data_IF_607817797606
#
_entry.id   IF_607817797606
#
_cell.length_a   1.000
_cell.length_b   1.000
_cell.length_c   1.000
_cell.angle_alpha   90.00
_cell.angle_beta   90.00
_cell.angle_gamma   90.00
#
_symmetry.space_group_name_H-M   'P 1'
#
loop_
_entity.id
_entity.type
_entity.pdbx_description
1 polymer ?
#
# COMPACT_ATOMS: atom_id res chain seq x y z
N UNK A 1 5.42 -3.63 16.88
CA UNK A 1 5.31 -1.98 17.49
C UNK A 1 3.69 -2.24 17.05
N UNK A 2 3.32 -1.02 18.35
CA UNK A 2 1.23 -1.49 18.02
C UNK A 2 1.44 -0.41 16.34
N UNK A 3 0.02 -0.86 15.77
CA UNK A 3 -0.05 0.35 14.66
C UNK A 3 -1.46 0.73 14.87
N UNK A 4 -1.29 2.10 15.25
CA UNK A 4 -2.81 3.14 15.66
C UNK A 4 -3.24 4.13 14.84
N UNK A 5 -2.14 4.09 13.71
CA UNK A 5 -2.08 5.06 13.07
C UNK A 5 -1.99 4.98 11.58
N UNK A 6 -2.48 4.81 10.61
CA UNK A 6 -2.35 4.34 9.24
C UNK A 6 -2.52 5.27 7.96
N UNK A 7 -1.47 5.85 7.21
CA UNK A 7 -1.08 6.68 6.36
C UNK A 7 -1.27 6.27 4.93
N UNK A 8 -2.50 6.47 4.37
CA UNK A 8 -2.72 5.92 2.61
C UNK A 8 -1.92 7.13 1.76
N UNK A 9 -1.04 6.85 0.84
CA UNK A 9 -0.74 7.85 0.22
C UNK A 9 -1.59 7.78 -1.51
N UNK A 10 -1.70 8.94 -1.63
CA UNK A 10 -2.56 8.77 -3.16
C UNK A 10 -1.98 10.18 -4.03
N UNK A 11 -1.85 9.83 -5.20
CA UNK A 11 -0.87 10.50 -6.30
C UNK A 11 -2.11 10.45 -7.72
N UNK A 12 -1.90 11.35 -8.31
CA UNK A 12 -2.31 11.80 -9.20
C UNK A 12 -1.86 10.19 -10.49
N UNK A 13 -3.24 10.12 -11.28
CA UNK A 13 -2.49 8.61 -12.21
C UNK A 13 -2.64 7.56 -11.24
N UNK A 14 -3.15 7.35 -10.14
CA UNK A 14 -3.17 6.22 -9.05
C UNK A 14 -4.02 5.29 -10.09
N UNK A 15 -4.22 3.46 -9.55
CA UNK A 15 -4.98 2.56 -9.78
C UNK A 15 -5.28 2.47 -8.98
N UNK A 16 -7.04 3.07 -8.59
CA UNK A 16 -7.94 3.48 -7.19
C UNK A 16 -7.82 1.98 -6.50
N UNK A 17 -8.31 0.87 -7.60
CA UNK A 17 -8.11 -0.27 -6.87
C UNK A 17 -6.94 -0.95 -5.87
N UNK A 18 -5.83 -0.49 -6.16
CA UNK A 18 -4.45 -0.39 -5.36
C UNK A 18 -5.03 -0.17 -4.45
N UNK A 19 -5.56 1.14 -4.25
CA UNK A 19 -5.82 2.08 -3.12
C UNK A 19 -6.71 1.78 -2.20
N UNK A 20 -7.75 1.17 -2.62
CA UNK A 20 -9.27 0.91 -1.81
C UNK A 20 -8.89 -0.68 -1.39
N UNK A 21 -8.55 -1.10 -2.26
CA UNK A 21 -8.34 -3.12 -1.72
C UNK A 21 -7.70 -2.87 -0.53
N UNK A 22 -6.55 -2.17 -0.07
CA UNK A 22 -6.07 -2.07 1.11
C UNK A 22 -6.80 -1.44 2.07
N UNK A 23 -6.98 -0.22 1.88
CA UNK A 23 -7.74 0.50 2.37
C UNK A 23 -9.54 0.21 3.35
N UNK A 24 -9.78 -0.45 2.30
CA UNK A 24 -11.12 -1.49 3.11
C UNK A 24 -11.12 -2.60 3.98
N UNK A 25 -10.30 -3.42 4.04
CA UNK A 25 -9.39 -4.05 4.80
C UNK A 25 -9.10 -3.54 6.47
N UNK A 26 -8.00 -2.45 5.68
CA UNK A 26 -7.53 -2.30 7.04
C UNK A 26 -8.56 -1.09 8.06
N UNK A 27 -9.36 -0.34 7.48
CA UNK A 27 -10.13 0.64 7.80
C UNK A 27 -11.10 -0.20 8.94
N UNK A 28 -11.35 -1.55 8.71
CA UNK A 28 -12.34 -2.60 8.98
C UNK A 28 -11.97 -2.95 10.71
N UNK A 29 -10.44 -2.38 10.84
CA UNK A 29 -10.23 -2.69 12.41
C UNK A 29 -10.62 -1.70 13.15
N UNK A 30 -10.95 -0.86 12.63
CA UNK A 30 -11.25 0.07 13.63
C UNK A 30 -12.76 0.40 13.51
N UNK A 31 -13.83 0.39 12.20
CA UNK A 31 -15.35 0.20 12.27
C UNK A 31 -15.98 -1.47 12.62
N UNK A 32 -14.83 -2.56 12.68
CA UNK A 32 -15.49 -3.64 13.39
C UNK A 32 -15.77 -3.68 14.88
N UNK A 33 -14.54 -2.81 15.57
CA UNK A 33 -14.36 -3.32 16.68
C UNK A 33 -12.99 -3.80 17.37
N UNK A 34 -12.25 -4.59 16.19
CA UNK A 34 -11.08 -5.39 16.48
C UNK A 34 -10.16 -4.74 17.16
N UNK A 35 -9.78 -2.91 16.85
CA UNK A 35 -8.80 -2.25 17.85
C UNK A 35 -9.96 -0.53 17.43
N UNK A 36 -10.32 -0.46 18.12
CA UNK A 36 -11.25 1.18 17.81
C UNK A 36 -10.17 2.28 17.79
N UNK A 37 -9.26 2.45 18.52
CA UNK A 37 -7.80 3.39 18.40
C UNK A 37 -7.50 3.80 17.03
N UNK A 38 -7.78 2.63 16.08
CA UNK A 38 -7.35 2.57 14.49
C UNK A 38 -7.80 3.76 14.32
N UNK A 39 -6.88 4.50 13.91
CA UNK A 39 -7.26 5.80 12.64
C UNK A 39 -6.45 5.48 11.41
N UNK A 40 -6.78 6.48 10.42
CA UNK A 40 -6.29 6.48 9.03
C UNK A 40 -6.35 7.70 8.71
N UNK A 41 -5.16 8.05 7.53
CA UNK A 41 -5.49 8.85 7.14
C UNK A 41 -4.83 9.27 5.45
N UNK A 42 -5.75 9.79 4.60
CA UNK A 42 -5.31 9.73 3.26
C UNK A 42 -4.61 11.13 2.99
N UNK A 43 -3.42 11.02 2.44
CA UNK A 43 -2.58 11.93 2.17
C UNK A 43 -1.96 11.65 0.63
N UNK A 44 -2.69 13.11 -0.03
CA UNK A 44 -2.62 13.29 -1.48
C UNK A 44 -1.06 13.94 -1.56
N UNK A 45 -0.44 13.62 -2.76
CA UNK A 45 0.25 14.50 -3.21
C UNK A 45 -0.13 16.28 -3.84
N UNK A 46 -1.31 16.21 -4.23
CA UNK A 46 -2.87 17.54 -4.61
C UNK A 46 -3.82 17.01 -3.74
N UNK A 47 -4.50 17.93 -3.44
CA UNK A 47 -5.74 18.61 -3.00
C UNK A 47 -6.43 17.66 -3.65
N UNK A 48 -6.63 17.26 -5.13
CA UNK A 48 -7.52 16.55 -5.90
C UNK A 48 -7.11 15.56 -6.39
N UNK A 49 -7.35 14.17 -6.02
CA UNK A 49 -6.11 13.28 -7.27
C UNK A 49 -7.46 12.46 -8.22
N UNK A 50 -7.04 12.07 -9.53
CA UNK A 50 -7.62 11.39 -10.61
C UNK A 50 -6.96 10.71 -11.02
N UNK A 51 -7.60 9.13 -11.54
CA UNK A 51 -6.80 8.54 -11.84
C UNK A 51 -7.23 9.12 -13.73
N UNK A 52 -6.85 7.82 -15.03
CA UNK A 52 -6.89 7.86 -16.02
C UNK A 52 -8.26 8.16 -16.83
N UNK A 53 -9.20 7.85 -16.31
CA UNK A 53 -10.36 7.40 -16.63
C UNK A 53 -11.64 8.80 -16.09
N UNK A 54 -11.48 9.39 -15.19
CA UNK A 54 -11.40 10.96 -14.48
C UNK A 54 -12.33 10.59 -13.41
N UNK A 55 -12.36 9.43 -12.42
CA UNK A 55 -12.68 9.10 -10.96
C UNK A 55 -11.61 10.21 -10.36
N UNK A 56 -12.03 10.61 -9.20
CA UNK A 56 -11.40 11.59 -8.47
C UNK A 56 -11.80 11.18 -7.09
N UNK A 57 -10.90 12.06 -6.03
CA UNK A 57 -11.30 11.85 -4.58
C UNK A 57 -10.17 13.11 -3.52
N UNK A 58 -10.70 13.55 -2.47
CA UNK A 58 -10.50 14.66 -2.32
C UNK A 58 -9.51 13.57 -0.86
N UNK A 59 -8.23 14.29 -0.39
CA UNK A 59 -7.30 13.57 -0.06
C UNK A 59 -8.05 13.64 1.41
N UNK A 60 -7.12 13.56 2.50
CA UNK A 60 -7.42 14.38 4.01
C UNK A 60 -6.73 15.69 4.17
N UNK A 61 -5.24 15.63 3.61
CA UNK A 61 -4.08 16.59 3.68
C UNK A 61 -3.55 16.06 2.48
N UNK A 62 -2.50 17.16 2.10
CA UNK A 62 -1.52 17.21 1.03
C UNK A 62 -0.05 17.25 2.08
N UNK A 63 0.84 16.16 1.47
CA UNK A 63 2.29 16.30 1.93
C UNK A 63 1.83 16.15 3.52
N UNK A 64 1.09 16.07 4.57
CA UNK A 64 1.31 15.74 6.20
C UNK A 64 2.20 15.26 6.52
N UNK A 65 2.96 15.71 7.17
CA UNK A 65 4.19 14.74 8.13
C UNK A 65 4.01 13.40 8.67
N UNK A 66 5.05 12.50 7.75
CA UNK A 66 5.01 11.16 8.25
C UNK A 66 5.46 11.01 9.28
N UNK A 67 6.15 11.33 10.18
CA UNK A 67 6.27 11.04 11.53
C UNK A 67 5.12 11.17 12.28
N UNK A 68 4.09 11.44 11.93
CA UNK A 68 2.78 10.89 13.35
C UNK A 68 2.25 9.43 12.69
N UNK A 69 2.65 8.66 11.75
CA UNK A 69 2.11 7.52 11.31
C UNK A 69 2.79 6.28 12.06
N UNK A 70 2.19 5.04 12.24
CA UNK A 70 2.64 3.90 12.24
C UNK A 70 2.99 2.83 11.06
N UNK A 71 1.83 2.95 10.35
CA UNK A 71 1.75 1.91 8.89
C UNK A 71 1.76 2.74 7.81
N UNK A 72 2.36 3.21 6.37
CA UNK A 72 2.84 3.77 5.42
C UNK A 72 2.03 2.64 4.50
N UNK A 73 0.96 2.96 3.63
CA UNK A 73 0.72 2.18 2.24
C UNK A 73 0.82 2.93 1.12
N UNK A 74 1.10 2.37 0.10
CA UNK A 74 1.42 3.23 -1.19
C UNK A 74 1.09 2.33 -2.19
N UNK A 75 0.12 2.85 -3.02
CA UNK A 75 -0.78 2.04 -4.20
C UNK A 75 0.20 2.03 -5.62
N UNK A 76 -0.07 1.44 -6.62
CA UNK A 76 0.67 1.68 -7.68
C UNK A 76 -0.11 2.73 -8.87
N UNK A 77 -0.21 2.21 -10.00
CA UNK A 77 -0.49 3.40 -11.18
C UNK A 77 0.49 3.76 -12.05
N UNK A 78 -0.17 4.22 -13.25
CA UNK A 78 0.56 5.24 -14.32
C UNK A 78 1.02 6.41 -13.64
N UNK A 79 1.06 6.50 -12.57
CA UNK A 79 1.29 8.14 -12.27
C UNK A 79 2.92 7.90 -11.72
N UNK A 80 2.94 6.50 -10.92
CA UNK A 80 4.60 5.74 -10.43
C UNK A 80 5.56 6.35 -11.52
N UNK A 81 5.45 6.16 -13.28
CA UNK A 81 6.11 6.22 -13.54
C UNK A 81 6.78 7.55 -14.25
N UNK A 82 6.52 8.65 -13.84
CA UNK A 82 6.49 9.96 -13.57
C UNK A 82 6.97 10.63 -11.88
N UNK A 83 6.71 9.75 -10.93
CA UNK A 83 6.48 10.00 -9.91
C UNK A 83 8.13 9.44 -9.46
N UNK A 84 8.68 8.39 -10.13
CA UNK A 84 9.57 7.79 -9.72
C UNK A 84 10.87 8.72 -9.94
N UNK A 85 10.82 9.59 -10.95
CA UNK A 85 11.41 10.81 -10.73
C UNK A 85 11.36 12.26 -10.14
N UNK A 86 9.98 12.51 -9.09
CA UNK A 86 9.76 13.53 -8.34
C UNK A 86 10.78 13.60 -7.38
N UNK A 87 11.31 14.51 -7.20
CA UNK A 87 12.13 14.04 -6.10
C UNK A 87 11.86 14.97 -4.94
N UNK A 88 10.33 15.66 -4.70
CA UNK A 88 9.26 15.85 -3.79
C UNK A 88 8.61 14.71 -2.86
N UNK A 89 8.62 13.85 -3.89
CA UNK A 89 7.48 12.84 -3.48
C UNK A 89 8.90 11.89 -2.81
N UNK A 90 9.68 11.78 -3.71
CA UNK A 90 11.00 10.54 -3.21
C UNK A 90 11.46 11.02 -2.04
N UNK A 91 11.52 12.13 -1.75
CA UNK A 91 12.43 12.72 -0.03
C UNK A 91 11.13 12.96 0.76
N UNK A 92 10.05 12.81 0.24
CA UNK A 92 8.60 12.97 0.99
C UNK A 92 8.55 11.78 1.82
N UNK A 93 8.57 10.20 0.71
CA UNK A 93 8.15 8.86 1.27
C UNK A 93 9.85 8.28 2.07
N UNK A 94 10.91 8.95 1.76
CA UNK A 94 12.28 8.81 2.88
C UNK A 94 12.29 9.04 4.12
N UNK A 95 11.40 10.20 4.27
CA UNK A 95 10.57 10.75 5.65
C UNK A 95 10.41 9.66 6.52
N UNK A 96 9.64 8.61 5.66
CA UNK A 96 9.34 7.63 6.38
C UNK A 96 10.42 7.01 7.93
N UNK A 97 11.29 6.99 6.76
CA UNK A 97 12.74 6.26 8.19
C UNK A 97 12.90 4.30 7.80
N UNK A 98 14.08 3.97 8.18
CA UNK A 98 13.62 2.77 8.21
C UNK A 98 13.25 1.49 8.70
N UNK A 99 12.57 2.42 10.02
CA UNK A 99 12.25 0.88 11.11
C UNK A 99 10.51 0.84 11.18
N UNK A 100 10.11 1.81 10.66
CA UNK A 100 8.39 1.44 10.46
C UNK A 100 7.80 0.58 9.71
N UNK A 101 7.14 -0.30 9.34
CA UNK A 101 6.20 -1.13 8.77
C UNK A 101 5.74 -0.05 7.33
N UNK A 102 6.11 -0.31 6.10
CA UNK A 102 5.57 0.08 4.83
C UNK A 102 4.90 -1.00 3.81
N UNK A 103 3.92 -0.64 3.37
CA UNK A 103 3.56 -1.51 2.38
C UNK A 103 3.12 -0.91 0.94
N UNK A 104 3.45 -1.49 -0.06
CA UNK A 104 3.27 -1.02 -1.69
C UNK A 104 2.52 -2.15 -1.96
N UNK A 105 1.52 -1.67 -3.24
CA UNK A 105 1.33 -2.78 -4.09
C UNK A 105 1.65 -2.19 -5.60
N UNK A 106 1.42 -3.46 -6.38
CA UNK A 106 1.51 -3.24 -8.08
C UNK A 106 2.67 -2.22 -8.17
N UNK A 107 2.49 -1.57 -8.93
CA UNK A 107 4.11 -0.26 -9.77
C UNK A 107 4.27 1.20 -8.19
N UNK A 108 3.75 0.77 -7.04
CA UNK A 108 4.06 1.50 -5.55
C UNK A 108 5.43 1.01 -5.43
N UNK A 109 5.77 -0.35 -5.50
CA UNK A 109 7.39 -0.75 -5.04
C UNK A 109 8.20 -0.05 -5.83
N UNK A 110 8.30 0.52 -6.93
CA UNK A 110 8.88 1.29 -7.71
C UNK A 110 9.16 2.58 -7.00
N UNK A 111 8.40 3.55 -6.11
CA UNK A 111 8.66 4.40 -5.07
C UNK A 111 9.20 4.09 -4.17
N UNK A 112 8.62 2.66 -3.49
CA UNK A 112 9.15 2.51 -2.34
C UNK A 112 10.95 1.76 -2.37
N UNK A 113 11.51 1.44 -4.27
CA UNK A 113 12.63 0.97 -4.43
C UNK A 113 13.24 2.04 -4.80
N UNK A 114 13.13 3.29 -5.12
CA UNK A 114 13.52 4.75 -5.58
C UNK A 114 13.83 5.65 -4.06
N UNK A 115 12.87 5.16 -3.02
CA UNK A 115 13.24 5.50 -1.98
C UNK A 115 14.11 4.81 -1.17
N UNK A 116 15.22 4.12 -1.44
CA UNK A 116 15.89 3.08 -1.01
C UNK A 116 15.33 1.89 -0.18
N UNK A 117 14.09 1.58 0.15
CA UNK A 117 13.55 0.50 1.07
C UNK A 117 13.84 -0.87 0.58
N UNK A 118 14.06 -1.08 -1.19
CA UNK A 118 14.25 -2.20 -0.98
C UNK A 118 15.99 -2.69 -1.31
N UNK A 119 16.10 -2.19 -1.10
CA UNK A 119 17.90 -2.23 -1.00
C UNK A 119 18.52 -3.66 -0.54
N UNK A 120 18.80 -4.39 -0.92
CA UNK A 120 19.39 -5.70 -0.76
C UNK A 120 18.04 -6.68 -0.05
N UNK A 121 16.81 -6.65 -0.51
CA UNK A 121 15.69 -6.85 -0.17
C UNK A 121 15.09 -8.41 -1.56
N UNK A 122 14.37 -8.67 -0.80
CA UNK A 122 13.07 -9.20 -2.21
C UNK A 122 12.23 -8.41 -2.11
N UNK A 123 11.37 -8.37 -3.45
CA UNK A 123 10.42 -7.67 -3.49
C UNK A 123 9.23 -8.06 -4.59
N UNK A 124 8.04 -7.91 -4.71
CA UNK A 124 7.55 -7.90 -6.27
C UNK A 124 6.61 -6.75 -6.27
N UNK A 125 6.07 -6.88 -7.38
CA UNK A 125 5.12 -5.46 -8.40
C UNK A 125 4.38 -6.10 -9.15
N UNK A 126 3.44 -5.18 -10.28
CA UNK A 126 3.24 -5.56 -10.99
C UNK A 126 3.84 -6.51 -11.86
N UNK A 127 3.38 -7.55 -13.02
CA UNK A 127 4.25 -8.80 -13.43
C UNK A 127 4.73 -7.94 -14.47
N UNK A 128 3.76 -7.10 -15.09
CA UNK A 128 4.55 -6.11 -16.38
C UNK A 128 5.52 -4.92 -15.73
N UNK A 129 5.88 -5.24 -14.32
CA UNK A 129 6.87 -3.68 -14.10
C UNK A 129 8.49 -4.42 -13.39
N UNK A 130 8.34 -5.95 -13.38
CA UNK A 130 8.86 -6.67 -12.81
C UNK A 130 10.60 -6.04 -13.42
N UNK A 131 10.77 -6.13 -14.83
CA UNK A 131 12.04 -5.64 -15.29
C UNK A 131 12.75 -3.64 -14.79
N UNK A 132 11.69 -3.37 -14.47
CA UNK A 132 11.08 -2.03 -14.16
C UNK A 132 11.51 -2.21 -12.67
N UNK A 133 11.79 -3.02 -11.59
CA UNK A 133 11.60 -3.14 -10.52
C UNK A 133 13.23 -3.51 -10.14
N UNK A 134 13.44 -4.63 -10.80
CA UNK A 134 14.87 -5.34 -10.87
C UNK A 134 16.31 -3.86 -10.49
N UNK A 135 16.13 -2.77 -10.61
CA UNK A 135 17.74 -2.15 -10.58
C UNK A 135 17.75 -1.48 -8.81
N UNK A 136 15.90 -2.07 -8.49
CA UNK A 136 16.23 -1.24 -6.62
C UNK A 136 15.74 -2.76 -5.66
N UNK A 137 16.25 -3.86 -6.12
CA UNK A 137 16.01 -4.97 -5.13
C UNK A 137 17.20 -5.68 -5.39
N UNK A 138 17.27 -6.69 -4.26
CA UNK A 138 18.27 -8.01 -4.12
C UNK A 138 17.44 -8.98 -5.57
N UNK A 139 16.40 -9.01 -5.52
CA UNK A 139 15.49 -10.08 -6.15
C UNK A 139 14.41 -10.05 -6.30
N UNK A 140 13.55 -9.78 -7.75
CA UNK A 140 11.99 -10.03 -8.28
C UNK A 140 11.49 -10.89 -7.68
N UNK A 141 10.35 -11.37 -7.01
CA UNK A 141 9.66 -12.54 -7.11
C UNK A 141 8.47 -12.54 -8.18
N UNK A 142 8.57 -13.42 -8.67
CA UNK A 142 7.34 -13.68 -9.99
C UNK A 142 6.68 -14.92 -9.21
N UNK A 143 6.37 -15.32 -8.55
CA UNK A 143 5.51 -16.82 -8.24
C UNK A 143 4.68 -16.44 -6.57
N UNK A 144 4.89 -15.11 -6.02
CA UNK A 144 4.40 -15.09 -4.79
C UNK A 144 3.34 -13.58 -5.23
N UNK A 145 2.12 -13.79 -4.40
CA UNK A 145 1.10 -12.01 -4.50
C UNK A 145 1.91 -11.18 -3.35
N UNK A 146 2.52 -12.22 -2.43
CA UNK A 146 3.27 -10.88 -1.24
C UNK A 146 4.13 -11.53 -0.58
N UNK A 147 5.22 -10.44 -0.68
CA UNK A 147 6.50 -10.76 -0.32
C UNK A 147 6.85 -9.62 0.60
N UNK A 148 6.80 -10.96 2.10
CA UNK A 148 7.05 -9.71 3.20
C UNK A 148 8.90 -10.28 3.95
N UNK A 149 9.32 -8.65 3.70
CA UNK A 149 10.98 -8.35 3.82
C UNK A 149 10.94 -7.76 5.50
N UNK A 150 9.90 -8.43 6.35
CA UNK A 150 10.25 -7.72 7.30
C UNK A 150 9.54 -6.21 7.73
N UNK A 151 10.04 -5.35 7.67
CA UNK A 151 9.87 -3.77 7.76
C UNK A 151 9.01 -3.56 6.33
N UNK A 152 8.92 -3.94 5.53
CA UNK A 152 8.54 -3.68 3.94
C UNK A 152 8.01 -4.83 3.25
N UNK A 153 6.88 -4.75 3.07
CA UNK A 153 5.99 -5.76 2.39
C UNK A 153 5.30 -5.10 0.94
N UNK A 154 5.59 -6.02 -0.02
CA UNK A 154 5.19 -5.96 -1.32
C UNK A 154 4.33 -6.51 -1.83
N UNK A 155 3.59 -6.51 -3.29
CA UNK A 155 2.26 -6.75 -3.40
C UNK A 155 2.20 -6.91 -4.76
N UNK A 156 1.74 -8.03 -5.17
CA UNK A 156 1.67 -8.18 -7.20
C UNK A 156 0.57 -6.65 -7.55
N UNK A 157 0.25 -7.45 -8.93
CA UNK A 157 -0.73 -6.30 -9.26
C UNK A 157 -2.15 -5.74 -8.96
N UNK A 158 -2.85 -4.95 -9.01
CA UNK A 158 -4.50 -4.64 -8.78
C UNK A 158 -4.70 -5.16 -7.53
N UNK A 159 -5.70 -6.37 -7.91
CA UNK A 159 -6.86 -7.29 -7.26
C UNK A 159 -5.64 -7.68 -5.45
N UNK A 160 -4.37 -7.61 -5.95
CA UNK A 160 -3.38 -7.81 -4.79
C UNK A 160 -3.67 -7.02 -3.79
N UNK A 161 -4.23 -5.50 -3.60
CA UNK A 161 -4.06 -4.78 -2.67
C UNK A 161 -5.88 -5.58 -1.53
N UNK A 162 -6.39 -5.92 -2.06
CA UNK A 162 -7.30 -7.37 -1.60
C UNK A 162 -6.58 -8.06 -0.22
N UNK A 163 -5.90 -8.36 -1.01
CA UNK A 163 -5.12 -9.64 -0.15
C UNK A 163 -4.18 -9.09 0.56
N UNK A 164 -3.63 -8.57 0.23
CA UNK A 164 -2.50 -7.23 0.90
C UNK A 164 -3.28 -6.99 2.58
N UNK A 165 -4.25 -6.03 1.80
CA UNK A 165 -5.18 -5.45 3.16
C UNK A 165 -5.04 -6.53 4.03
N UNK A 166 -5.52 -7.77 3.81
CA UNK A 166 -6.17 -8.83 4.76
C UNK A 166 -4.79 -9.44 5.35
N UNK A 167 -3.43 -9.03 4.55
CA UNK A 167 -2.62 -9.62 4.71
C UNK A 167 -1.96 -8.92 5.92
N UNK A 168 -2.05 -7.41 5.84
CA UNK A 168 -1.76 -6.54 7.15
C UNK A 168 -2.12 -6.40 7.87
N UNK A 169 -3.72 -6.99 8.08
CA UNK A 169 -4.64 -7.05 9.11
C UNK A 169 -4.26 -7.89 10.33
N UNK A 170 -3.92 -9.73 9.52
CA UNK A 170 -3.40 -10.85 9.96
C UNK A 170 -1.88 -10.41 10.63
N UNK A 171 -1.26 -9.78 9.94
CA UNK A 171 0.02 -9.50 10.53
C UNK A 171 0.29 -8.57 11.79
N UNK A 172 -0.52 -7.76 12.34
CA UNK A 172 -0.52 -6.75 13.54
C UNK A 172 -1.66 -7.20 14.26
N UNK A 173 -2.98 -7.45 13.77
CA UNK A 173 -3.96 -7.30 15.19
C UNK A 173 -4.29 -9.12 14.90
N UNK A 174 -4.03 -9.77 14.13
CA UNK A 174 -3.70 -11.74 14.08
C UNK A 174 -4.99 -12.51 13.51
N UNK A 175 -5.24 -13.41 13.21
CA UNK A 175 -5.41 -14.39 12.30
C UNK A 175 -7.50 -14.06 12.53
N UNK A 176 -7.53 -14.42 13.58
CA UNK A 176 -8.73 -13.87 13.69
C UNK A 176 -9.74 -12.68 13.67
N UNK A 177 -8.94 -11.49 13.59
CA UNK A 177 -9.16 -10.00 13.27
C UNK A 177 -9.20 -10.14 11.53
N UNK A 178 -8.11 -10.64 10.44
CA UNK A 178 -8.32 -11.36 9.30
C UNK A 178 -9.61 -12.26 8.64
N UNK A 179 -9.84 -13.25 9.51
CA UNK A 179 -10.78 -13.98 9.34
C UNK A 179 -12.43 -13.43 9.33
N UNK A 180 -12.34 -12.44 10.33
CA UNK A 180 -13.34 -11.74 10.57
C UNK A 180 -14.05 -10.66 9.54
N UNK A 181 -13.41 -10.19 9.24
CA UNK A 181 -12.80 -8.96 8.42
C UNK A 181 -12.86 -9.76 7.14
N UNK A 182 -12.64 -10.78 6.50
CA UNK A 182 -12.63 -11.53 4.89
C UNK A 182 -14.36 -11.65 5.24
N UNK A 183 -14.44 -12.67 6.36
CA UNK A 183 -15.93 -13.41 6.16
C UNK A 183 -16.82 -11.86 5.48
N UNK A 184 -16.83 -10.65 6.97
CA UNK A 184 -17.44 -9.89 6.06
C UNK A 184 -17.48 -8.78 5.10
N UNK A 185 -16.24 -9.00 4.30
CA UNK A 185 -15.80 -8.67 3.23
C UNK A 185 -16.52 -9.59 1.72
N UNK A 186 -17.16 -10.46 2.53
CA UNK A 186 -17.12 -12.09 1.54
C UNK A 186 -16.16 -12.04 0.41
N UNK A 187 -14.50 -12.03 1.12
CA UNK A 187 -13.92 -12.44 0.41
C UNK A 187 -13.78 -14.10 0.09
N UNK A 188 -13.79 -14.20 -1.13
CA UNK A 188 -13.86 -15.56 -1.19
C UNK A 188 -13.98 -15.93 -2.84
N UNK A 189 -13.83 -16.79 -3.62
CA UNK A 189 -13.54 -17.30 -5.10
C UNK A 189 -14.96 -16.94 -5.33
N UNK A 190 -15.58 -16.46 -6.56
CA UNK A 190 -16.79 -16.31 -7.23
C UNK A 190 -17.42 -17.70 -7.60
N UNK A 191 -18.53 -17.52 -7.28
CA UNK A 191 -19.57 -18.93 -7.22
C UNK A 191 -20.50 -18.12 -7.85
N UNK A 192 -21.18 -18.51 -9.31
CA UNK A 192 -22.40 -18.33 -10.64
C UNK A 192 -22.90 -19.80 -9.80
N UNK A 193 -24.44 -19.79 -9.62
CA UNK A 193 -25.47 -20.75 -9.89
C UNK A 193 -26.06 -20.69 -11.21
#
# INVERSE_FOLDING_TARGET
>A
MAIKRIAFLVFPRLTFLDFIGGYDALRRVATMGIDPAVTHRIIGTDAEIGDETGLLIRPDAVYEDLAAFDLLYVPGGFGTRALVNDARLIDYLKSWGPRRPLASVCTGALLLGKAGYLAGRRATTHHRAYDLLRPYCREVVTDRRIVDEGQVVTAGGVASALDLGLYLVERFWGAAAREEIAAQMEYRAYSAV
#
